data_IF_924620069705
#
_entry.id   IF_924620069705
#
_cell.length_a   1.000
_cell.length_b   1.000
_cell.length_c   1.000
_cell.angle_alpha   90.00
_cell.angle_beta   90.00
_cell.angle_gamma   90.00
#
_symmetry.space_group_name_H-M   'P 1'
#
loop_
_entity.id
_entity.type
_entity.pdbx_description
1 polymer ?
#
# COMPACT_ATOMS: atom_id res chain seq x y z
N UNK A 1 -37.81 42.92 2.24
CA UNK A 1 -38.42 42.69 3.42
C UNK A 1 -37.59 42.89 5.01
N UNK A 2 -38.53 43.51 5.68
CA UNK A 2 -37.88 44.76 7.22
C UNK A 2 -38.71 43.17 7.93
N UNK A 3 -37.94 43.51 9.15
CA UNK A 3 -38.38 43.55 11.06
C UNK A 3 -37.32 42.43 11.52
N UNK A 4 -36.55 43.00 12.10
CA UNK A 4 -36.48 44.36 13.16
C UNK A 4 -37.30 43.99 14.65
N UNK A 5 -36.38 44.23 15.85
CA UNK A 5 -36.33 44.52 17.41
C UNK A 5 -36.79 42.89 18.44
N UNK A 6 -35.56 42.89 18.86
CA UNK A 6 -35.18 43.64 20.27
C UNK A 6 -36.58 43.65 21.25
N UNK A 7 -36.19 43.23 22.44
CA UNK A 7 -36.09 44.21 23.87
C UNK A 7 -35.89 42.99 24.93
N UNK A 8 -34.78 44.07 25.89
CA UNK A 8 -34.27 43.88 27.08
C UNK A 8 -35.74 44.08 28.64
N UNK A 9 -35.60 43.60 29.45
CA UNK A 9 -36.00 44.18 30.42
C UNK A 9 -36.07 43.47 32.19
N UNK A 10 -35.82 44.10 33.35
CA UNK A 10 -35.42 43.68 34.28
C UNK A 10 -36.43 43.83 35.50
N UNK A 11 -35.70 43.29 36.67
CA UNK A 11 -36.58 43.99 38.18
C UNK A 11 -37.74 43.14 38.85
N UNK A 12 -37.32 42.60 40.01
CA UNK A 12 -37.51 42.64 41.54
C UNK A 12 -39.06 42.28 41.83
N UNK A 13 -39.02 41.49 43.37
CA UNK A 13 -38.66 41.91 44.42
C UNK A 13 -39.17 40.46 45.49
N UNK A 14 -38.69 39.95 46.30
CA UNK A 14 -38.61 39.39 47.82
C UNK A 14 -40.11 39.48 48.49
N UNK A 15 -40.41 38.02 49.56
CA UNK A 15 -39.47 38.42 51.02
C UNK A 15 -39.35 36.87 51.73
N UNK A 16 -38.67 37.32 52.71
CA UNK A 16 -38.55 36.08 53.95
C UNK A 16 -39.71 36.38 54.71
N UNK A 17 -40.13 35.43 55.69
CA UNK A 17 -39.10 35.46 57.20
C UNK A 17 -38.56 34.17 58.14
N UNK A 18 -37.75 34.35 59.32
CA UNK A 18 -37.25 33.86 60.33
C UNK A 18 -37.67 32.35 60.84
N UNK A 19 -36.77 31.60 61.22
CA UNK A 19 -36.73 30.85 62.55
C UNK A 19 -35.48 30.22 62.77
N UNK A 20 -35.20 30.34 63.92
CA UNK A 20 -33.76 29.91 64.43
C UNK A 20 -34.05 29.10 65.19
N UNK A 21 -33.33 27.57 65.24
CA UNK A 21 -32.81 27.40 66.64
C UNK A 21 -31.47 26.19 66.44
N UNK A 22 -30.82 26.39 67.10
CA UNK A 22 -29.74 25.69 67.38
C UNK A 22 -29.19 24.08 68.25
N UNK A 23 -28.81 23.07 67.50
CA UNK A 23 -27.94 22.40 68.49
C UNK A 23 -26.87 21.16 67.74
N UNK A 24 -25.77 21.11 68.58
CA UNK A 24 -25.04 20.15 67.92
C UNK A 24 -25.16 18.72 68.34
N UNK A 25 -24.05 17.77 67.90
CA UNK A 25 -23.95 16.42 67.07
C UNK A 25 -24.34 15.29 68.73
N UNK A 26 -24.34 14.09 68.18
CA UNK A 26 -22.81 13.12 68.10
C UNK A 26 -23.17 11.96 67.07
N UNK A 27 -22.08 11.30 66.85
CA UNK A 27 -21.98 10.23 65.74
C UNK A 27 -22.31 9.05 66.54
N UNK A 28 -22.75 8.13 65.81
CA UNK A 28 -22.48 6.32 65.64
C UNK A 28 -22.76 5.73 64.29
N UNK A 29 -21.67 5.09 63.70
CA UNK A 29 -21.32 3.30 63.27
C UNK A 29 -22.57 3.07 63.00
N UNK A 30 -22.75 3.01 61.61
CA UNK A 30 -23.34 1.32 61.19
C UNK A 30 -22.46 0.93 59.77
N UNK A 31 -22.09 -0.15 59.66
CA UNK A 31 -21.21 -1.11 58.93
C UNK A 31 -22.44 -0.89 57.50
N UNK A 32 -22.20 -0.83 56.71
CA UNK A 32 -22.27 -1.89 55.35
C UNK A 32 -21.74 -1.80 54.26
N UNK A 33 -20.97 -3.41 54.22
CA UNK A 33 -20.08 -4.19 53.33
C UNK A 33 -21.15 -3.76 52.37
N UNK A 34 -20.84 -2.99 51.21
CA UNK A 34 -21.12 -3.37 49.62
C UNK A 34 -19.77 -3.14 48.69
N UNK A 35 -19.29 -4.38 48.71
CA UNK A 35 -18.12 -4.50 47.77
C UNK A 35 -18.94 -5.01 46.68
N UNK A 36 -19.69 -4.03 45.61
CA UNK A 36 -19.81 -4.24 44.28
C UNK A 36 -19.38 -3.12 43.12
N UNK A 37 -17.52 -3.77 43.31
CA UNK A 37 -16.94 -2.77 42.03
C UNK A 37 -17.46 -3.32 40.66
N UNK A 38 -18.56 -3.04 40.22
CA UNK A 38 -19.20 -3.21 39.21
C UNK A 38 -18.09 -2.44 38.21
N UNK A 39 -17.03 -2.80 38.04
CA UNK A 39 -15.93 -2.38 37.30
C UNK A 39 -16.45 -2.52 35.91
N UNK A 40 -17.10 -1.61 35.02
CA UNK A 40 -17.70 -1.48 33.91
C UNK A 40 -16.88 -2.15 33.35
N UNK A 41 -17.07 -3.54 32.78
CA UNK A 41 -16.31 -3.91 31.80
C UNK A 41 -16.97 -2.92 29.94
N UNK A 42 -16.01 -2.23 30.09
CA UNK A 42 -16.53 -1.59 29.00
C UNK A 42 -16.09 -2.88 28.24
N UNK A 43 -17.34 -3.05 27.38
CA UNK A 43 -16.97 -3.79 26.03
C UNK A 43 -16.26 -2.65 24.87
N UNK A 44 -14.88 -3.23 25.56
CA UNK A 44 -14.15 -2.90 24.48
C UNK A 44 -14.88 -3.19 23.14
N UNK A 45 -15.70 -3.02 22.05
CA UNK A 45 -15.91 -3.50 20.67
C UNK A 45 -14.65 -3.28 20.08
N UNK A 46 -14.04 -4.78 20.17
CA UNK A 46 -13.26 -4.86 19.45
C UNK A 46 -13.01 -5.06 18.12
N UNK A 47 -12.61 -3.93 17.79
CA UNK A 47 -12.90 -3.11 16.66
C UNK A 47 -12.59 -4.70 15.59
N UNK A 48 -12.98 -5.00 14.51
CA UNK A 48 -12.44 -5.59 13.67
C UNK A 48 -11.72 -5.13 12.96
N UNK A 49 -10.05 -5.78 13.46
CA UNK A 49 -9.21 -5.03 12.72
C UNK A 49 -8.65 -6.10 11.85
N UNK A 50 -8.66 -4.76 10.62
CA UNK A 50 -8.62 -5.21 9.45
C UNK A 50 -7.20 -5.90 9.25
N UNK A 51 -7.23 -7.12 7.97
CA UNK A 51 -6.65 -8.29 7.88
C UNK A 51 -6.27 -7.99 6.62
N UNK A 52 -5.09 -8.28 5.98
CA UNK A 52 -4.25 -8.72 4.95
C UNK A 52 -3.28 -9.64 4.93
N UNK A 53 -3.67 -10.78 3.62
CA UNK A 53 -2.98 -11.58 3.44
C UNK A 53 -2.88 -11.66 1.96
N UNK A 54 -1.64 -11.60 1.28
CA UNK A 54 -1.62 -11.95 0.08
C UNK A 54 -1.08 -13.31 -0.39
N UNK A 55 -1.72 -13.32 -1.64
CA UNK A 55 -2.18 -14.93 -2.42
C UNK A 55 -1.08 -15.03 -2.49
N UNK A 56 -0.35 -16.04 -2.85
CA UNK A 56 0.64 -16.82 -3.33
C UNK A 56 1.09 -16.41 -4.91
N UNK A 57 -0.33 -16.53 -5.42
CA UNK A 57 -0.15 -16.05 -6.67
C UNK A 57 0.24 -14.32 -7.28
N UNK A 58 -0.21 -13.30 -6.14
CA UNK A 58 0.44 -12.19 -5.86
C UNK A 58 1.92 -11.82 -5.90
N UNK A 59 2.06 -13.10 -4.52
CA UNK A 59 3.86 -12.92 -4.44
C UNK A 59 5.07 -14.01 -5.56
N UNK A 60 4.19 -14.93 -6.10
CA UNK A 60 4.77 -15.09 -7.72
C UNK A 60 4.90 -13.60 -8.60
N UNK A 61 3.92 -13.80 -9.13
CA UNK A 61 3.88 -12.12 -9.93
C UNK A 61 5.07 -11.25 -10.01
N UNK A 62 5.13 -10.62 -8.15
CA UNK A 62 6.33 -9.95 -7.91
C UNK A 62 7.60 -10.15 -7.98
N UNK A 63 7.75 -11.74 -7.73
CA UNK A 63 9.13 -12.76 -7.90
C UNK A 63 9.27 -12.58 -9.32
N UNK A 64 8.18 -12.51 -10.28
CA UNK A 64 8.89 -12.06 -11.55
C UNK A 64 9.06 -11.14 -12.30
N UNK A 65 7.79 -10.33 -12.16
CA UNK A 65 7.66 -8.60 -12.39
C UNK A 65 8.82 -7.86 -11.98
N UNK A 66 8.79 -7.80 -11.03
CA UNK A 66 10.11 -6.70 -10.54
C UNK A 66 11.54 -6.72 -10.85
N UNK A 67 12.10 -8.25 -11.27
CA UNK A 67 13.20 -8.22 -11.99
C UNK A 67 13.15 -7.80 -13.72
N UNK A 68 11.73 -7.88 -13.48
CA UNK A 68 11.81 -7.63 -15.77
C UNK A 68 11.85 -5.99 -15.51
N UNK A 69 11.04 -5.50 -14.32
CA UNK A 69 10.56 -3.95 -14.80
C UNK A 69 11.78 -3.33 -14.49
N UNK A 70 12.68 -3.87 -13.30
CA UNK A 70 13.56 -3.30 -13.13
C UNK A 70 14.48 -3.20 -14.47
N UNK A 71 14.67 -4.53 -15.23
CA UNK A 71 15.61 -4.89 -16.31
C UNK A 71 15.64 -3.68 -17.56
N UNK A 72 14.30 -3.49 -17.49
CA UNK A 72 13.33 -2.80 -18.38
C UNK A 72 13.81 -0.83 -17.99
N UNK A 73 13.41 -0.68 -17.34
CA UNK A 73 14.13 0.73 -16.45
C UNK A 73 15.43 0.20 -16.37
N UNK A 74 16.34 -0.09 -16.21
CA UNK A 74 17.94 -0.04 -16.40
C UNK A 74 18.37 0.22 -18.40
N UNK A 75 17.41 -0.70 -18.45
CA UNK A 75 17.61 -0.49 -20.30
C UNK A 75 17.23 1.06 -20.49
N UNK A 76 16.22 1.19 -20.32
CA UNK A 76 15.41 2.86 -20.86
C UNK A 76 16.66 4.08 -20.12
N UNK A 77 17.20 3.52 -18.76
CA UNK A 77 17.67 4.96 -18.32
C UNK A 77 18.72 4.92 -18.50
N UNK A 78 19.98 3.82 -18.32
CA UNK A 78 21.38 4.16 -19.88
C UNK A 78 21.20 4.07 -20.93
N UNK A 79 20.03 4.48 -21.30
CA UNK A 79 20.50 4.63 -23.03
C UNK A 79 21.60 5.69 -23.56
N UNK A 80 22.67 5.45 -24.31
CA UNK A 80 22.57 4.71 -25.34
C UNK A 80 23.61 3.44 -24.92
N UNK A 81 24.24 3.17 -23.78
CA UNK A 81 24.90 2.28 -22.89
C UNK A 81 24.60 0.90 -22.96
N UNK A 82 23.32 0.50 -23.07
CA UNK A 82 22.51 -0.53 -23.19
C UNK A 82 21.90 -0.55 -24.57
N UNK A 83 21.91 0.12 -25.51
CA UNK A 83 21.52 0.16 -26.75
C UNK A 83 22.15 -0.44 -27.65
N UNK A 84 21.44 -0.92 -28.49
CA UNK A 84 22.75 -1.72 -29.52
C UNK A 84 24.01 -1.12 -30.01
N UNK A 85 25.31 -1.46 -29.75
CA UNK A 85 26.60 -0.96 -29.70
C UNK A 85 26.65 -0.25 -28.41
N UNK A 86 26.19 -0.11 -27.32
CA UNK A 86 26.50 0.44 -26.34
C UNK A 86 27.32 -0.93 -25.42
N UNK A 87 28.30 -0.24 -24.51
CA UNK A 87 29.57 -1.01 -23.87
C UNK A 87 28.27 -2.07 -23.06
N UNK A 88 27.32 -2.13 -22.71
CA UNK A 88 26.28 -3.09 -21.56
C UNK A 88 25.26 -3.53 -22.25
N UNK A 89 25.18 -3.35 -23.87
CA UNK A 89 24.25 -3.80 -24.52
C UNK A 89 24.35 -5.77 -24.54
N UNK A 90 25.40 -5.98 -24.80
CA UNK A 90 26.11 -7.49 -24.49
C UNK A 90 26.18 -8.32 -22.42
N UNK A 91 25.77 -8.94 -22.41
CA UNK A 91 24.95 -9.16 -22.75
C UNK A 91 23.70 -9.60 -22.46
N UNK A 92 23.19 -8.88 -20.98
CA UNK A 92 21.66 -8.49 -21.21
C UNK A 92 20.95 -7.82 -21.69
N UNK A 93 21.07 -7.08 -22.38
CA UNK A 93 20.22 -6.13 -23.24
C UNK A 93 20.12 -6.55 -24.90
N UNK A 94 20.40 -7.38 -25.29
CA UNK A 94 20.47 -8.07 -27.11
C UNK A 94 18.49 -8.66 -27.05
N UNK A 95 18.18 -8.87 -26.15
CA UNK A 95 17.01 -8.76 -26.70
C UNK A 95 16.31 -7.41 -27.74
N UNK A 96 16.31 -6.65 -26.96
CA UNK A 96 15.91 -5.24 -27.12
C UNK A 96 16.57 -4.68 -28.27
N UNK A 97 17.40 -5.10 -28.42
CA UNK A 97 17.46 -4.86 -30.56
C UNK A 97 16.17 -5.14 -30.91
N UNK A 98 16.23 -6.54 -31.11
CA UNK A 98 14.56 -6.63 -32.00
C UNK A 98 13.49 -6.11 -31.20
N UNK A 99 13.37 -5.74 -29.86
CA UNK A 99 12.24 -4.79 -29.79
C UNK A 99 12.17 -3.41 -29.68
N UNK A 100 13.39 -3.33 -30.46
CA UNK A 100 13.60 -1.25 -30.50
C UNK A 100 12.85 -1.18 -32.03
N UNK A 101 13.22 -2.47 -32.98
CA UNK A 101 12.58 -2.68 -34.11
C UNK A 101 10.79 -2.79 -34.24
N UNK A 102 10.60 -3.36 -33.42
CA UNK A 102 8.90 -3.45 -33.42
C UNK A 102 8.68 -2.48 -32.62
N UNK A 103 9.17 -1.74 -31.54
CA UNK A 103 8.49 -0.53 -31.14
C UNK A 103 9.61 0.80 -31.22
N UNK A 104 9.41 1.68 -31.84
CA UNK A 104 10.53 2.13 -32.16
C UNK A 104 10.54 3.13 -30.97
N UNK A 105 9.57 3.65 -29.68
CA UNK A 105 10.21 3.70 -28.43
C UNK A 105 11.17 3.83 -27.80
N UNK A 106 11.58 2.32 -27.82
CA UNK A 106 12.82 1.61 -27.15
C UNK A 106 14.01 1.65 -28.20
N UNK A 107 13.85 1.73 -29.68
CA UNK A 107 15.06 2.04 -30.66
C UNK A 107 15.99 3.49 -30.66
N UNK A 108 16.24 3.11 -31.74
CA UNK A 108 17.39 4.39 -31.98
C UNK A 108 16.53 5.47 -32.62
N UNK A 109 15.17 5.53 -33.12
CA UNK A 109 14.30 6.57 -33.76
C UNK A 109 14.00 7.32 -32.81
N UNK A 110 13.48 6.93 -31.74
CA UNK A 110 13.11 7.63 -30.71
C UNK A 110 14.01 8.53 -29.74
N UNK A 111 15.32 7.84 -29.80
CA UNK A 111 16.48 8.11 -28.66
C UNK A 111 17.38 9.24 -30.04
N UNK A 112 17.22 9.14 -31.29
CA UNK A 112 17.48 10.38 -32.14
C UNK A 112 16.60 11.43 -32.21
N UNK A 113 15.12 11.45 -31.91
CA UNK A 113 14.46 12.18 -31.68
C UNK A 113 14.12 12.81 -30.61
N UNK A 114 15.36 12.85 -29.68
CA UNK A 114 15.16 13.26 -28.47
C UNK A 114 13.96 13.10 -27.73
N UNK A 115 13.10 11.91 -27.63
CA UNK A 115 11.75 11.34 -27.23
C UNK A 115 12.22 11.49 -25.39
N UNK A 116 11.27 12.05 -24.77
CA UNK A 116 11.26 11.70 -23.31
C UNK A 116 10.59 10.56 -22.49
N UNK A 117 9.42 10.27 -24.07
CA UNK A 117 8.27 9.83 -23.08
C UNK A 117 8.71 8.27 -22.31
N UNK A 118 9.91 7.69 -23.25
CA UNK A 118 9.95 6.14 -23.03
C UNK A 118 10.58 6.18 -21.52
N UNK A 119 11.67 7.75 -21.25
CA UNK A 119 12.26 7.36 -20.34
C UNK A 119 11.38 7.80 -19.38
N UNK A 120 10.43 8.55 -19.29
CA UNK A 120 9.20 9.32 -18.77
C UNK A 120 8.62 8.32 -17.56
N UNK A 121 8.19 7.09 -18.04
CA UNK A 121 7.67 5.72 -17.83
C UNK A 121 8.79 5.22 -17.28
N UNK A 122 9.67 5.02 -17.87
CA UNK A 122 10.76 3.81 -16.86
C UNK A 122 10.96 4.74 -15.61
N UNK A 123 11.23 6.26 -15.69
CA UNK A 123 11.42 6.74 -13.89
C UNK A 123 10.26 6.06 -13.22
N UNK A 124 8.69 6.29 -13.91
CA UNK A 124 7.37 6.00 -12.97
C UNK A 124 7.64 4.36 -12.69
N UNK A 125 8.31 3.58 -13.66
CA UNK A 125 8.77 2.40 -13.23
C UNK A 125 9.34 2.15 -11.54
N UNK A 126 10.54 2.69 -11.71
CA UNK A 126 10.99 2.46 -10.56
C UNK A 126 9.99 3.04 -9.68
N UNK A 127 9.20 4.26 -9.53
CA UNK A 127 8.25 4.77 -8.20
C UNK A 127 7.73 3.04 -7.95
N UNK A 128 7.05 2.47 -8.95
CA UNK A 128 6.50 1.37 -8.85
C UNK A 128 6.92 0.33 -8.17
N UNK A 129 8.43 0.43 -8.83
CA UNK A 129 9.37 -0.87 -7.82
C UNK A 129 9.26 -0.10 -6.68
N UNK A 130 9.56 1.02 -6.14
CA UNK A 130 9.79 1.10 -4.86
C UNK A 130 8.62 0.69 -3.89
N UNK A 131 7.55 1.18 -4.47
CA UNK A 131 6.22 1.26 -3.66
C UNK A 131 6.07 -0.56 -3.34
N UNK A 132 6.04 -1.60 -4.36
CA UNK A 132 6.10 -2.94 -4.36
C UNK A 132 7.32 -3.80 -3.52
N UNK A 133 8.62 -2.95 -3.54
CA UNK A 133 9.10 -3.47 -2.54
C UNK A 133 8.84 -3.07 -1.12
N UNK A 134 8.20 -1.51 -0.77
CA UNK A 134 7.74 -1.44 0.53
C UNK A 134 7.03 -2.24 0.89
N UNK A 135 5.87 -2.69 -0.15
CA UNK A 135 4.77 -3.81 0.11
C UNK A 135 5.47 -5.10 0.97
N UNK A 136 6.29 -5.59 0.05
CA UNK A 136 7.22 -6.42 0.72
C UNK A 136 7.87 -6.81 1.63
N UNK A 137 8.68 -5.64 1.82
CA UNK A 137 9.01 -5.57 2.83
C UNK A 137 7.99 -5.52 4.50
N UNK A 138 7.40 -4.47 4.43
CA UNK A 138 5.91 -4.40 5.49
C UNK A 138 5.82 -6.38 5.84
N UNK A 139 5.45 -6.86 4.56
CA UNK A 139 5.26 -8.16 4.57
C UNK A 139 6.31 -9.31 5.18
N UNK A 140 7.64 -9.09 4.70
CA UNK A 140 8.56 -10.00 5.17
C UNK A 140 8.80 -9.64 6.61
N UNK A 141 9.27 -8.12 6.52
CA UNK A 141 10.14 -7.65 7.94
C UNK A 141 9.42 -7.98 9.13
N UNK A 142 8.05 -8.28 9.43
CA UNK A 142 7.43 -8.37 10.90
C UNK A 142 7.31 -9.63 10.57
N UNK A 143 7.83 -10.93 10.06
CA UNK A 143 8.37 -12.18 10.12
C UNK A 143 9.83 -12.34 11.57
N UNK A 144 10.58 -11.37 11.63
CA UNK A 144 11.49 -11.21 12.52
C UNK A 144 10.66 -10.87 13.86
N UNK A 145 10.19 -10.08 14.25
CA UNK A 145 9.97 -9.12 15.67
C UNK A 145 8.86 -10.31 16.43
N UNK A 146 7.63 -11.28 15.54
CA UNK A 146 6.92 -12.06 16.11
C UNK A 146 7.84 -13.63 16.18
N UNK A 147 8.55 -13.41 15.59
CA UNK A 147 9.70 -14.66 15.32
C UNK A 147 10.48 -14.93 16.77
N UNK A 148 10.84 -13.82 16.94
CA UNK A 148 11.38 -13.36 18.33
C UNK A 148 10.77 -13.43 19.21
N UNK A 149 10.37 -12.47 19.17
CA UNK A 149 8.58 -12.87 20.36
C UNK A 149 8.33 -13.96 20.78
N UNK A 150 7.86 -14.94 19.89
CA UNK A 150 7.43 -15.98 20.20
C UNK A 150 8.06 -17.18 20.54
N UNK A 151 9.74 -16.87 20.47
CA UNK A 151 10.86 -17.78 21.32
C UNK A 151 10.89 -17.30 22.91
N UNK A 152 10.29 -16.53 23.74
CA UNK A 152 10.56 -16.34 24.59
C UNK A 152 9.53 -16.45 26.15
N UNK A 153 8.36 -17.21 25.57
CA UNK A 153 7.14 -17.79 26.23
C UNK A 153 6.92 -19.19 26.03
N UNK A 154 6.64 -20.03 26.77
CA UNK A 154 6.51 -21.49 26.95
C UNK A 154 7.26 -22.28 26.48
N UNK A 155 8.58 -22.86 27.60
CA UNK A 155 9.04 -23.68 27.32
C UNK A 155 8.27 -24.74 28.28
N UNK A 156 7.92 -25.97 27.81
CA UNK A 156 6.86 -26.74 28.60
C UNK A 156 6.14 -27.86 27.67
N UNK A 157 6.62 -28.62 27.20
CA UNK A 157 6.06 -30.01 26.09
C UNK A 157 6.90 -30.76 25.22
N UNK A 158 7.93 -31.64 25.96
CA UNK A 158 8.36 -33.15 25.44
C UNK A 158 7.18 -33.32 24.65
N UNK A 159 7.13 -33.30 23.07
CA UNK A 159 6.32 -34.44 22.60
C UNK A 159 6.51 -34.69 21.18
N UNK A 160 6.93 -36.22 20.67
CA UNK A 160 7.36 -36.78 19.64
C UNK A 160 7.74 -35.47 18.22
N UNK A 161 9.17 -35.99 17.84
CA UNK A 161 8.92 -35.72 15.86
C UNK A 161 8.50 -36.68 14.98
N UNK A 162 7.46 -36.18 15.26
CA UNK A 162 6.60 -36.84 13.97
C UNK A 162 6.97 -35.45 12.72
N UNK A 163 6.97 -36.20 11.70
CA UNK A 163 7.11 -35.44 10.37
C UNK A 163 6.32 -34.63 10.16
N UNK A 164 6.09 -33.16 10.93
CA UNK A 164 5.33 -31.88 9.87
C UNK A 164 5.90 -31.70 8.89
N UNK A 165 5.01 -32.09 8.11
CA UNK A 165 5.11 -31.09 6.74
C UNK A 165 4.63 -29.95 7.17
N UNK A 166 5.67 -28.65 6.78
CA UNK A 166 5.69 -27.40 7.16
C UNK A 166 4.02 -27.00 6.45
N UNK A 167 3.37 -27.10 6.48
CA UNK A 167 2.25 -26.57 5.84
C UNK A 167 2.08 -25.21 6.60
N UNK A 168 2.89 -24.04 5.45
CA UNK A 168 2.99 -22.89 5.89
C UNK A 168 1.92 -22.56 5.99
N UNK A 169 1.68 -22.42 7.53
CA UNK A 169 0.62 -20.94 7.91
C UNK A 169 0.60 -19.62 6.72
N UNK A 170 -0.76 -19.28 6.86
CA UNK A 170 -0.50 -18.13 5.44
C UNK A 170 -0.66 -17.04 6.31
N UNK A 171 0.19 -16.50 6.17
CA UNK A 171 0.91 -15.41 7.03
C UNK A 171 -0.11 -14.02 6.77
N UNK A 172 -0.95 -13.52 7.92
CA UNK A 172 -1.85 -12.73 8.20
C UNK A 172 -1.28 -11.22 8.74
N UNK A 173 -1.14 -9.74 7.71
CA UNK A 173 -1.17 -8.99 8.34
C UNK A 173 -1.95 -8.26 8.91
N UNK A 174 -2.24 -7.54 10.07
CA UNK A 174 -3.14 -7.26 10.81
C UNK A 174 -2.90 -5.19 11.04
N UNK A 175 -4.03 -4.51 11.22
CA UNK A 175 -4.17 -3.53 11.60
C UNK A 175 -3.46 -2.14 10.57
N UNK A 176 -2.55 -1.36 10.84
CA UNK A 176 -2.36 -0.08 10.30
C UNK A 176 -1.06 -0.74 9.27
N UNK A 177 -0.69 -1.60 9.82
CA UNK A 177 1.08 -2.12 8.35
C UNK A 177 0.10 -2.76 7.50
N UNK A 178 -1.17 -3.64 7.47
CA UNK A 178 -1.58 -3.98 6.81
C UNK A 178 -2.47 -3.25 5.91
N UNK A 179 -3.10 -2.08 6.22
CA UNK A 179 -3.66 -0.91 5.08
C UNK A 179 -2.82 0.01 4.94
N UNK A 180 -2.02 0.23 5.15
CA UNK A 180 -0.90 0.64 4.18
C UNK A 180 -0.05 -0.34 3.18
N UNK A 181 -0.01 -1.47 3.49
CA UNK A 181 0.62 -2.45 2.47
C UNK A 181 -0.87 -2.52 1.43
N UNK A 182 -2.03 -2.95 1.68
CA UNK A 182 -3.28 -2.50 0.89
C UNK A 182 -2.92 -1.44 0.22
N UNK A 183 -2.88 -0.28 0.54
CA UNK A 183 -2.84 0.93 0.06
C UNK A 183 -1.02 0.90 -1.00
N UNK A 184 -0.20 0.60 -0.97
CA UNK A 184 0.87 0.88 -1.75
C UNK A 184 0.49 -0.13 -2.92
N UNK A 185 0.00 -1.60 -2.92
CA UNK A 185 0.00 -2.46 -3.61
C UNK A 185 -0.83 -1.71 -4.49
N UNK A 186 -2.08 -0.75 -3.90
CA UNK A 186 -3.31 -0.34 -4.79
C UNK A 186 -3.00 0.68 -5.83
N UNK A 187 -2.04 1.81 -5.06
CA UNK A 187 -1.37 2.54 -6.02
C UNK A 187 -0.44 2.36 -6.80
N UNK A 188 0.42 1.30 -6.69
CA UNK A 188 1.29 0.72 -7.39
C UNK A 188 0.29 0.08 -8.77
N UNK A 189 -0.75 -0.47 -8.76
CA UNK A 189 -1.45 -1.50 -9.62
C UNK A 189 -2.41 0.08 -10.26
N UNK A 190 -2.38 0.89 -9.86
CA UNK A 190 -3.54 2.12 -10.78
C UNK A 190 -2.16 2.86 -11.33
N UNK A 191 -0.99 3.17 -10.84
CA UNK A 191 0.15 3.56 -11.88
C UNK A 191 0.61 2.46 -12.75
N UNK A 192 0.68 1.42 -12.85
CA UNK A 192 0.76 0.71 -13.61
C UNK A 192 -0.40 0.57 -14.69
N UNK A 193 -1.43 0.56 -14.37
CA UNK A 193 -2.85 0.64 -15.15
C UNK A 193 -2.62 2.19 -16.10
N UNK A 194 -2.40 3.14 -15.80
CA UNK A 194 -2.31 4.58 -16.14
C UNK A 194 -1.58 4.57 -16.98
N UNK A 195 0.13 4.26 -16.86
CA UNK A 195 1.15 4.16 -17.93
C UNK A 195 0.84 3.31 -18.78
N UNK A 196 0.18 2.48 -18.84
CA UNK A 196 0.24 1.80 -19.98
C UNK A 196 -1.37 2.06 -20.78
N UNK A 197 -2.29 2.66 -19.91
CA UNK A 197 -3.47 2.94 -21.08
C UNK A 197 -2.61 4.70 -21.57
N UNK A 198 -1.72 5.36 -20.64
CA UNK A 198 -1.06 6.67 -21.24
C UNK A 198 -0.21 6.39 -22.93
N UNK A 199 0.44 4.91 -22.69
CA UNK A 199 1.40 4.70 -24.10
C UNK A 199 0.01 4.40 -24.96
N UNK A 200 -0.78 3.74 -25.07
CA UNK A 200 -1.60 3.60 -25.83
C UNK A 200 -2.32 4.85 -26.37
N UNK A 201 -2.86 5.61 -25.38
CA UNK A 201 -2.87 6.91 -26.25
C UNK A 201 -2.15 7.70 -26.68
N UNK A 202 -0.97 7.32 -26.15
CA UNK A 202 0.20 8.46 -26.88
C UNK A 202 0.18 7.71 -28.54
N UNK A 203 0.27 6.41 -28.43
CA UNK A 203 0.21 5.93 -29.59
C UNK A 203 -0.97 6.30 -30.59
N UNK A 204 -1.97 6.16 -30.19
CA UNK A 204 -3.10 6.97 -30.85
C UNK A 204 -2.94 8.48 -31.48
N UNK A 205 -2.82 9.14 -30.30
CA UNK A 205 -2.40 10.69 -31.11
C UNK A 205 -1.09 10.65 -31.87
N UNK A 206 -0.36 10.19 -31.77
CA UNK A 206 0.71 9.95 -32.75
C UNK A 206 0.56 9.21 -34.46
N UNK A 207 -0.75 8.94 -33.85
CA UNK A 207 -0.84 7.80 -35.47
C UNK A 207 -0.20 6.81 -35.84
N UNK A 208 0.40 6.31 -34.42
CA UNK A 208 0.66 4.86 -34.35
C UNK A 208 2.37 4.95 -35.01
N UNK A 209 2.98 5.88 -34.85
CA UNK A 209 4.55 6.85 -35.39
C UNK A 209 4.93 5.12 -34.93
N UNK A 210 5.20 4.45 -33.57
CA UNK A 210 6.36 3.93 -33.23
C UNK A 210 6.07 2.16 -33.66
N UNK A 211 4.76 1.82 -33.46
CA UNK A 211 4.27 0.65 -34.08
C UNK A 211 3.46 0.08 -35.08
N UNK A 212 3.19 1.21 -35.97
CA UNK A 212 2.80 0.81 -37.43
C UNK A 212 2.67 0.49 -38.27
N UNK A 213 4.21 0.29 -38.43
CA UNK A 213 4.94 -0.63 -39.25
C UNK A 213 5.06 -1.98 -38.94
N UNK A 214 4.24 -2.27 -38.34
CA UNK A 214 4.32 -3.81 -37.49
C UNK A 214 3.05 -4.39 -38.16
N UNK A 215 3.18 -6.14 -38.34
CA UNK A 215 2.15 -6.67 -39.31
C UNK A 215 1.21 -6.94 -37.21
N UNK A 216 -0.04 -7.39 -37.69
CA UNK A 216 -1.16 -7.17 -36.87
C UNK A 216 -0.56 -8.57 -35.73
N UNK A 217 0.12 -9.68 -36.06
CA UNK A 217 0.22 -10.60 -35.22
C UNK A 217 1.94 -9.76 -34.32
N UNK A 218 2.73 -9.71 -34.65
CA UNK A 218 3.94 -8.16 -34.32
C UNK A 218 3.84 -7.73 -33.36
N UNK A 219 2.30 -7.61 -33.21
CA UNK A 219 1.64 -6.42 -32.58
C UNK A 219 0.80 -6.75 -31.52
N UNK A 220 0.48 -8.29 -31.90
CA UNK A 220 -0.37 -8.90 -30.82
C UNK A 220 0.40 -9.59 -29.50
N UNK A 221 1.67 -10.26 -30.43
CA UNK A 221 2.54 -10.77 -28.92
C UNK A 221 3.74 -10.44 -28.91
N UNK A 222 3.73 -9.37 -29.52
CA UNK A 222 5.57 -8.64 -28.92
C UNK A 222 5.05 -6.72 -28.36
N UNK A 223 3.79 -6.33 -28.48
CA UNK A 223 3.02 -5.47 -27.91
C UNK A 223 2.55 -5.22 -27.01
N UNK A 224 1.03 -6.09 -27.29
CA UNK A 224 0.09 -5.67 -26.63
C UNK A 224 0.12 -7.30 -25.48
N UNK A 225 0.57 -7.95 -25.27
CA UNK A 225 0.41 -9.16 -24.73
C UNK A 225 1.76 -8.91 -23.39
N UNK A 226 2.93 -8.21 -24.02
CA UNK A 226 3.64 -7.79 -22.56
C UNK A 226 3.50 -6.32 -21.81
N UNK A 227 2.39 -6.13 -22.38
CA UNK A 227 2.15 -3.82 -21.88
C UNK A 227 1.34 -4.39 -20.76
#
# INVERSE_FOLDING_TARGET
MVTTRSASRAATPAPAPSGTDVTTPPAKNSNNNNSSNNRSRGSSRQGVSWAHVPSRVTLLWFAVSLPLVVWDCIYVLLRPLTMEGGALHWPLWVPYRLYGEIDHAYGWKAFHAHSGFTAAQGTLNVVETALYLAYLWIYFARRRVRGEEGGKGGGGGSGNKTTATATATRKVLSGRPAAVAVLLAFSGAVMTFSKTVLYWLNEYFSGYENIGHNSPRDLIFLWIVPK
#
